data_IF_058432340095
#
_entry.id   IF_058432340095
#
_cell.length_a   1.000
_cell.length_b   1.000
_cell.length_c   1.000
_cell.angle_alpha   90.00
_cell.angle_beta   90.00
_cell.angle_gamma   90.00
#
_symmetry.space_group_name_H-M   'P 1'
#
loop_
_entity.id
_entity.type
_entity.pdbx_description
1 polymer ?
#
# COMPACT_ATOMS: atom_id res chain seq x y z
N UNK A 1 9.59 -8.69 24.28
CA UNK A 1 9.65 -8.44 22.92
C UNK A 1 10.46 -7.67 22.16
N UNK A 2 11.59 -7.97 20.96
CA UNK A 2 12.76 -7.53 20.43
C UNK A 2 11.90 -6.48 19.17
N UNK A 3 12.06 -4.85 19.85
CA UNK A 3 11.85 -4.32 18.58
C UNK A 3 13.39 -4.21 17.85
N UNK A 4 13.11 -4.99 16.32
CA UNK A 4 13.81 -4.72 15.57
C UNK A 4 13.46 -3.22 14.89
N UNK A 5 14.49 -2.19 15.22
CA UNK A 5 14.32 -1.06 14.37
C UNK A 5 14.74 -1.01 12.86
N UNK A 6 13.36 -1.16 12.18
CA UNK A 6 13.82 -1.08 10.95
C UNK A 6 14.90 0.14 10.35
N UNK A 7 15.80 -0.75 9.23
CA UNK A 7 16.90 0.83 8.97
C UNK A 7 16.44 1.62 8.64
N UNK A 8 17.30 2.73 8.87
CA UNK A 8 16.68 3.94 8.83
C UNK A 8 16.01 4.54 7.28
N UNK A 9 16.64 3.71 5.90
CA UNK A 9 16.17 3.61 4.58
C UNK A 9 14.67 3.03 4.79
N UNK A 10 13.82 2.47 5.21
CA UNK A 10 12.90 1.99 5.50
C UNK A 10 11.51 3.11 5.37
N UNK A 11 11.70 4.22 6.44
CA UNK A 11 11.16 5.61 7.25
C UNK A 11 10.89 6.12 5.36
N UNK A 12 11.14 5.93 4.44
CA UNK A 12 11.23 6.61 3.29
C UNK A 12 9.92 6.46 1.71
N UNK A 13 9.42 5.05 2.52
CA UNK A 13 8.57 4.48 1.64
C UNK A 13 7.48 5.16 1.77
N UNK A 14 7.17 5.51 0.57
CA UNK A 14 5.64 6.40 0.51
C UNK A 14 4.51 5.82 -0.72
N UNK A 15 3.28 6.05 -0.56
CA UNK A 15 2.46 5.47 -1.54
C UNK A 15 2.81 5.75 -3.13
N UNK A 16 2.36 4.92 -3.98
CA UNK A 16 2.72 5.01 -5.48
C UNK A 16 3.85 4.68 -5.57
N UNK A 17 5.42 4.61 -5.06
CA UNK A 17 6.41 3.97 -4.87
C UNK A 17 6.81 2.62 -5.25
N UNK A 18 7.88 2.23 -5.82
CA UNK A 18 7.85 0.21 -5.74
C UNK A 18 9.02 -0.11 -4.92
N UNK A 19 8.41 -1.46 -3.90
CA UNK A 19 9.31 -1.89 -3.46
C UNK A 19 9.67 -3.59 -4.14
N UNK A 20 11.00 -3.77 -3.86
CA UNK A 20 11.58 -5.35 -4.42
C UNK A 20 11.62 -5.86 -3.31
N UNK A 21 10.67 -7.65 -3.36
CA UNK A 21 10.41 -8.28 -2.93
C UNK A 21 10.35 -9.56 -3.74
N UNK A 22 11.55 -10.80 -2.76
CA UNK A 22 11.08 -11.94 -4.00
C UNK A 22 11.67 -11.80 -5.48
N UNK A 23 12.35 -11.26 -6.00
CA UNK A 23 12.69 -10.61 -7.23
C UNK A 23 11.12 -9.88 -7.80
N UNK A 24 10.30 -9.39 -7.35
CA UNK A 24 9.19 -8.73 -8.18
C UNK A 24 9.60 -7.11 -7.53
N UNK A 25 8.59 -6.37 -8.44
CA UNK A 25 8.54 -5.13 -8.07
C UNK A 25 7.00 -4.60 -7.91
N UNK A 26 6.89 -4.25 -6.79
CA UNK A 26 5.42 -4.28 -6.54
C UNK A 26 5.20 -2.89 -5.97
N UNK A 27 3.85 -2.46 -6.59
CA UNK A 27 4.29 -0.82 -6.40
C UNK A 27 2.93 -0.96 -4.96
N UNK A 28 3.43 0.10 -4.31
CA UNK A 28 3.20 0.35 -2.94
C UNK A 28 1.46 0.73 -2.94
N UNK A 29 0.36 0.26 -2.44
CA UNK A 29 -0.78 1.21 -2.85
C UNK A 29 -1.40 1.58 -1.38
N UNK A 30 -0.76 1.35 -0.12
CA UNK A 30 -1.14 1.77 0.78
C UNK A 30 0.50 1.48 1.98
N UNK A 31 0.94 2.96 2.62
CA UNK A 31 1.79 2.64 3.87
C UNK A 31 0.84 2.57 4.88
N UNK A 32 1.01 1.76 6.18
CA UNK A 32 0.84 1.25 7.18
C UNK A 32 1.77 1.89 7.92
N UNK A 33 1.97 3.01 9.18
CA UNK A 33 2.54 3.53 10.34
C UNK A 33 2.57 3.41 11.41
N UNK A 34 3.21 2.87 12.41
CA UNK A 34 2.96 2.99 13.87
C UNK A 34 3.82 3.60 14.58
N UNK A 35 3.62 4.45 15.20
CA UNK A 35 4.55 5.18 16.39
C UNK A 35 5.79 5.69 15.37
N UNK A 36 4.89 6.79 14.26
CA UNK A 36 6.17 7.01 13.18
C UNK A 36 7.20 6.34 12.57
N UNK A 37 6.83 4.98 12.46
CA UNK A 37 8.00 3.70 11.56
C UNK A 37 7.16 3.13 10.97
N UNK A 38 7.33 2.83 9.89
CA UNK A 38 6.45 2.31 8.80
C UNK A 38 6.14 0.59 9.42
N UNK A 39 5.41 0.15 9.92
CA UNK A 39 5.24 -1.09 9.94
C UNK A 39 5.13 -2.62 9.10
N UNK A 40 4.25 -1.85 7.78
CA UNK A 40 3.79 -2.32 7.21
C UNK A 40 3.47 -1.55 5.61
N UNK A 41 3.79 -2.20 3.97
CA UNK A 41 2.94 -1.61 3.26
C UNK A 41 1.92 -2.45 2.27
N UNK A 42 0.95 -2.15 1.87
CA UNK A 42 0.06 -3.03 1.27
C UNK A 42 0.36 -2.88 -0.05
N UNK A 43 0.45 -4.18 -1.00
CA UNK A 43 0.98 -4.53 -2.32
C UNK A 43 0.34 -5.33 -3.06
N UNK A 44 0.13 -5.13 -4.39
CA UNK A 44 -0.52 -6.59 -4.81
C UNK A 44 0.12 -7.82 -4.16
N UNK A 45 -0.70 -9.00 -4.48
CA UNK A 45 -0.39 -10.17 -4.47
C UNK A 45 0.93 -10.42 -5.24
N UNK A 46 1.96 -11.42 -4.97
CA UNK A 46 3.15 -11.87 -6.23
C UNK A 46 2.13 -12.48 -7.44
N UNK A 47 3.22 -12.39 -8.53
CA UNK A 47 2.41 -12.94 -9.51
C UNK A 47 2.45 -14.38 -9.43
N UNK A 48 3.24 -14.74 -9.20
CA UNK A 48 3.77 -16.43 -8.73
C UNK A 48 2.78 -17.09 -7.83
N UNK A 49 2.15 -16.01 -6.96
CA UNK A 49 1.00 -16.77 -6.22
C UNK A 49 -0.72 -17.14 -7.53
N UNK A 50 -0.51 -16.10 -8.33
CA UNK A 50 -1.85 -16.51 -9.15
C UNK A 50 -3.02 -15.42 -7.90
N UNK A 51 -2.57 -14.89 -6.84
CA UNK A 51 -3.53 -14.16 -6.23
C UNK A 51 -3.88 -13.24 -6.89
N UNK A 52 -5.49 -12.62 -6.67
CA UNK A 52 -5.56 -11.63 -7.18
C UNK A 52 -5.70 -9.96 -6.25
N UNK A 53 -5.44 -10.21 -4.95
CA UNK A 53 -5.66 -9.78 -3.88
C UNK A 53 -4.47 -9.01 -3.62
N UNK A 54 -4.62 -7.78 -2.61
CA UNK A 54 -3.68 -7.08 -1.69
C UNK A 54 -3.15 -7.67 -0.82
N UNK A 55 -1.61 -7.95 -0.39
CA UNK A 55 -1.36 -8.54 0.99
C UNK A 55 -0.39 -7.25 1.87
N UNK A 56 0.13 -7.74 3.17
CA UNK A 56 0.95 -6.82 3.73
C UNK A 56 2.41 -7.55 3.74
N UNK A 57 3.20 -6.90 3.35
CA UNK A 57 4.95 -6.61 3.21
C UNK A 57 5.10 -6.17 4.55
N UNK A 58 6.18 -6.68 5.42
CA UNK A 58 6.76 -6.20 6.30
C UNK A 58 7.82 -5.58 5.67
N UNK A 59 8.45 -4.35 6.08
CA UNK A 59 9.80 -4.04 5.57
C UNK A 59 11.47 -4.63 5.63
N UNK A 60 11.04 -6.05 6.11
CA UNK A 60 11.92 -7.08 6.32
C UNK A 60 12.23 -8.05 5.28
N UNK A 61 10.91 -7.60 4.71
CA UNK A 61 11.20 -8.57 3.13
C UNK A 61 10.82 -7.65 1.70
N UNK A 62 11.86 -6.29 2.29
CA UNK A 62 11.88 -5.40 1.37
C UNK A 62 13.48 -4.97 1.02
N UNK A 63 14.00 -5.66 -0.11
CA UNK A 63 15.01 -5.61 -0.38
C UNK A 63 15.78 -4.11 -1.43
N UNK A 64 14.91 -3.45 -2.09
CA UNK A 64 15.32 -2.26 -2.68
C UNK A 64 13.81 -1.53 -2.60
N UNK A 65 14.04 -0.16 -3.04
CA UNK A 65 12.82 0.71 -2.83
C UNK A 65 13.13 2.12 -4.48
N UNK A 66 12.08 1.89 -5.15
CA UNK A 66 11.98 3.59 -5.92
C UNK A 66 10.84 4.35 -5.57
N UNK A 67 11.35 5.48 -5.23
CA UNK A 67 10.42 6.65 -5.04
C UNK A 67 9.54 7.03 -6.25
N UNK A 68 8.06 7.04 -5.99
CA UNK A 68 7.28 7.19 -7.11
C UNK A 68 7.34 8.72 -7.71
N UNK A 69 7.35 8.44 -8.78
CA UNK A 69 7.57 10.18 -9.68
C UNK A 69 5.96 10.94 -9.00
N UNK A 70 6.09 12.57 -9.41
CA UNK A 70 5.27 13.12 -8.51
C UNK A 70 3.39 12.88 -9.44
N UNK A 71 3.73 12.47 -10.95
CA UNK A 71 2.75 12.22 -10.83
C UNK A 71 1.95 10.40 -10.05
N UNK A 72 2.80 9.92 -10.66
CA UNK A 72 2.52 8.24 -9.31
C UNK A 72 1.51 8.21 -8.65
N UNK A 73 2.58 9.40 -7.32
CA UNK A 73 2.57 9.62 -6.02
C UNK A 73 0.71 10.28 -6.31
N UNK A 74 0.47 11.51 -6.82
CA UNK A 74 -0.98 12.06 -7.52
C UNK A 74 -2.01 10.97 -7.02
N UNK A 75 -1.72 9.93 -8.36
CA UNK A 75 -2.69 8.93 -8.70
C UNK A 75 -2.56 7.79 -8.05
N UNK A 76 -1.94 7.32 -7.08
CA UNK A 76 -1.88 6.21 -5.76
C UNK A 76 -3.08 7.12 -5.27
N UNK A 77 -2.86 8.71 -4.37
CA UNK A 77 -3.72 9.19 -3.79
C UNK A 77 -5.21 8.96 -4.19
N UNK A 78 -5.40 9.23 -5.60
CA UNK A 78 -6.54 9.89 -6.11
C UNK A 78 -7.32 8.24 -5.91
N UNK A 79 -7.07 7.26 -6.08
CA UNK A 79 -7.30 6.00 -5.91
C UNK A 79 -7.68 5.45 -4.59
N UNK A 80 -6.44 5.68 -3.92
CA UNK A 80 -7.09 5.03 -2.14
C UNK A 80 -7.95 6.00 -1.81
N UNK A 81 -8.46 7.75 -2.25
CA UNK A 81 -9.97 8.17 -1.99
C UNK A 81 -10.99 7.43 -3.08
N UNK A 82 -11.38 6.12 -2.86
CA UNK A 82 -12.48 5.64 -3.51
C UNK A 82 -13.34 6.61 -2.47
N UNK A 83 -14.69 6.91 -3.21
CA UNK A 83 -15.77 7.64 -2.59
C UNK A 83 -16.33 6.92 -1.31
N UNK A 84 -16.66 7.54 -0.31
CA UNK A 84 -18.03 6.54 0.82
C UNK A 84 -18.59 5.91 -0.59
N UNK A 85 -19.01 4.51 -0.08
CA UNK A 85 -20.09 3.66 -1.16
C UNK A 85 -21.36 4.75 -0.13
N UNK A 86 -21.73 4.99 -0.61
CA UNK A 86 -23.42 5.65 0.14
C UNK A 86 -24.23 4.97 -0.89
N UNK A 87 -24.70 3.86 0.35
CA UNK A 87 -25.96 3.44 0.13
C UNK A 87 -26.95 4.10 0.41
N UNK A 88 -27.47 4.93 -0.49
CA UNK A 88 -29.00 5.62 -0.06
C UNK A 88 -29.59 4.54 -0.52
N UNK A 89 -30.52 4.43 0.51
CA UNK A 89 -32.07 3.57 0.71
C UNK A 89 -32.62 3.99 -0.72
N UNK A 90 -32.87 4.14 -1.51
CA UNK A 90 -33.92 4.14 -2.83
C UNK A 90 -35.14 4.95 -2.08
N UNK A 91 -35.31 6.10 -2.92
CA UNK A 91 -36.65 6.57 -2.20
C UNK A 91 -37.84 5.67 -2.52
N UNK A 92 -38.40 5.27 -1.58
CA UNK A 92 -39.78 4.40 -1.74
C UNK A 92 -40.64 5.34 -2.19
N UNK A 93 -40.78 5.78 -3.66
CA UNK A 93 -41.84 6.17 -4.00
C UNK A 93 -43.47 5.58 -3.42
N UNK A 94 -43.85 6.64 -2.66
CA UNK A 94 -44.95 6.04 -1.60
C UNK A 94 -46.24 6.04 -3.11
N UNK A 95 -47.35 5.08 -3.01
CA UNK A 95 -48.60 5.38 -3.41
C UNK A 95 -49.08 3.64 -3.49
#
# INVERSE_FOLDING_TARGET
MKMVALSPEHRNLNQGGQVLSRGEWLTILRVNRSKGEVSSVETPGYRFLGYSGTMKLTPDRITDYKAPTAEEASDAKKAAKRPPIVNYPGKGSGK
#
